data_IF_580721618891
#
_entry.id   IF_580721618891
#
_cell.length_a   1.000
_cell.length_b   1.000
_cell.length_c   1.000
_cell.angle_alpha   90.00
_cell.angle_beta   90.00
_cell.angle_gamma   90.00
#
_symmetry.space_group_name_H-M   'P 1'
#
loop_
_entity.id
_entity.type
_entity.pdbx_description
1 polymer ?
#
# COMPACT_ATOMS: atom_id res chain seq x y z
N UNK A 1 -0.09 -14.45 -32.72
CA UNK A 1 0.34 -15.72 -32.18
C UNK A 1 -0.08 -16.22 -31.23
N UNK A 2 -0.76 -17.27 -30.39
CA UNK A 2 -1.06 -17.19 -29.15
C UNK A 2 0.17 -17.63 -28.39
N UNK A 3 0.41 -16.77 -27.29
CA UNK A 3 1.43 -17.26 -26.44
C UNK A 3 0.71 -18.06 -25.05
N UNK A 4 1.87 -19.44 -25.38
CA UNK A 4 1.16 -20.10 -23.91
C UNK A 4 1.45 -19.12 -22.64
N UNK A 5 0.72 -20.08 -21.50
CA UNK A 5 1.12 -19.41 -20.06
C UNK A 5 2.32 -19.71 -19.76
N UNK A 6 3.70 -20.08 -20.15
CA UNK A 6 4.74 -20.26 -19.90
C UNK A 6 5.52 -18.90 -20.65
N UNK A 7 4.99 -18.78 -21.58
CA UNK A 7 5.71 -17.69 -22.57
C UNK A 7 5.66 -16.44 -22.19
N UNK A 8 4.05 -16.26 -21.67
CA UNK A 8 3.64 -15.12 -20.92
C UNK A 8 4.37 -15.04 -19.52
N UNK A 9 4.42 -15.51 -19.08
CA UNK A 9 5.24 -15.45 -17.67
C UNK A 9 6.58 -14.83 -17.52
N UNK A 10 7.31 -15.66 -18.63
CA UNK A 10 9.06 -15.16 -19.45
C UNK A 10 8.84 -13.74 -19.97
N UNK A 11 7.78 -13.17 -20.47
CA UNK A 11 7.60 -11.99 -20.76
C UNK A 11 7.43 -10.68 -19.81
N UNK A 12 6.66 -11.35 -18.73
CA UNK A 12 6.13 -10.84 -17.57
C UNK A 12 7.34 -10.46 -17.10
N UNK A 13 8.09 -12.00 -16.42
CA UNK A 13 9.61 -12.11 -16.32
C UNK A 13 10.62 -10.81 -16.43
N UNK A 14 10.38 -10.91 -17.54
CA UNK A 14 11.35 -9.60 -18.35
C UNK A 14 11.33 -8.25 -18.29
N UNK A 15 9.58 -7.83 -18.88
CA UNK A 15 9.28 -6.62 -18.02
C UNK A 15 9.51 -6.04 -16.22
N UNK A 16 9.48 -7.49 -15.70
CA UNK A 16 10.01 -7.19 -14.05
C UNK A 16 11.03 -6.50 -13.86
N UNK A 17 12.14 -7.20 -14.67
CA UNK A 17 13.60 -6.91 -14.67
C UNK A 17 14.24 -6.00 -15.22
N UNK A 18 13.14 -5.24 -16.50
CA UNK A 18 13.52 -4.04 -16.68
C UNK A 18 12.72 -2.79 -15.62
N UNK A 19 11.80 -2.73 -15.59
CA UNK A 19 11.29 -2.08 -14.55
C UNK A 19 12.01 -1.86 -13.07
N UNK A 20 12.42 -2.70 -12.74
CA UNK A 20 13.06 -2.67 -11.91
C UNK A 20 14.75 -2.22 -12.01
N UNK A 21 15.31 -1.89 -13.26
CA UNK A 21 16.60 -0.99 -13.30
C UNK A 21 16.23 0.36 -13.77
N UNK A 22 15.07 0.22 -15.04
CA UNK A 22 14.90 1.81 -15.29
C UNK A 22 13.36 2.55 -14.63
N UNK A 23 12.84 1.88 -13.64
CA UNK A 23 11.86 2.42 -13.04
C UNK A 23 10.68 2.76 -14.26
N UNK A 24 9.88 3.28 -13.25
CA UNK A 24 8.41 3.73 -14.55
C UNK A 24 8.57 4.58 -15.45
N UNK A 25 9.21 5.37 -15.76
CA UNK A 25 9.86 6.56 -16.71
C UNK A 25 9.26 6.42 -18.62
N UNK A 26 9.90 5.10 -18.68
CA UNK A 26 9.36 4.74 -20.20
C UNK A 26 8.15 4.46 -20.56
N UNK A 27 7.76 5.31 -21.25
CA UNK A 27 5.93 5.17 -22.07
C UNK A 27 5.61 4.10 -23.04
N UNK A 28 7.05 3.67 -23.49
CA UNK A 28 6.94 3.39 -24.75
C UNK A 28 6.98 1.50 -23.74
N UNK A 29 7.69 1.50 -23.11
CA UNK A 29 7.83 0.36 -22.05
C UNK A 29 6.62 -0.24 -21.28
N UNK A 30 5.96 0.81 -20.83
CA UNK A 30 4.97 0.91 -19.95
C UNK A 30 3.44 0.34 -20.99
N UNK A 31 3.37 0.96 -22.21
CA UNK A 31 2.47 0.43 -23.27
C UNK A 31 2.37 -0.54 -23.74
N UNK A 32 3.83 -1.33 -23.81
CA UNK A 32 3.59 -2.89 -24.10
C UNK A 32 3.53 -3.39 -23.30
N UNK A 33 4.28 -3.35 -21.90
CA UNK A 33 3.44 -4.28 -20.81
C UNK A 33 2.06 -4.30 -20.12
N UNK A 34 1.40 -2.87 -20.32
CA UNK A 34 0.39 -3.03 -20.30
C UNK A 34 -0.64 -3.99 -21.31
N UNK A 35 0.10 -3.70 -23.00
CA UNK A 35 -0.25 -5.25 -23.34
C UNK A 35 -0.45 -6.62 -23.10
N UNK A 36 0.59 -6.79 -22.41
CA UNK A 36 1.50 -8.54 -21.57
C UNK A 36 -0.05 -8.63 -20.43
N UNK A 37 -0.30 -7.35 -19.64
CA UNK A 37 -0.53 -7.16 -18.73
C UNK A 37 -2.29 -7.42 -18.77
N UNK A 38 -2.76 -7.14 -20.39
CA UNK A 38 -4.53 -7.44 -20.90
C UNK A 38 -4.44 -9.10 -20.58
N UNK A 39 -3.79 -9.57 -21.21
CA UNK A 39 -3.52 -10.87 -21.30
C UNK A 39 -3.33 -11.86 -20.13
N UNK A 40 -2.83 -11.42 -19.56
CA UNK A 40 -2.29 -11.79 -17.92
C UNK A 40 -3.84 -12.44 -17.71
N UNK A 41 -4.88 -10.50 -17.34
CA UNK A 41 -5.79 -10.09 -16.15
C UNK A 41 -6.95 -11.30 -16.90
N UNK A 42 -6.55 -11.34 -18.65
CA UNK A 42 -7.85 -12.04 -18.95
C UNK A 42 -7.58 -13.80 -19.18
N UNK A 43 -6.20 -14.52 -18.92
CA UNK A 43 -6.32 -15.77 -18.05
C UNK A 43 -6.43 -15.41 -17.17
N UNK A 44 -6.18 -14.97 -16.12
CA UNK A 44 -5.98 -15.40 -14.37
C UNK A 44 -7.20 -14.52 -13.59
N UNK A 45 -8.49 -13.56 -14.71
CA UNK A 45 -9.52 -13.01 -13.72
C UNK A 45 -10.95 -13.76 -15.01
N UNK A 46 -10.45 -13.94 -16.48
CA UNK A 46 -11.51 -14.17 -17.31
C UNK A 46 -11.55 -12.21 -17.54
N UNK A 47 -11.06 -11.52 -16.84
CA UNK A 47 -11.34 -10.26 -17.24
C UNK A 47 -10.25 -9.55 -18.45
N UNK A 48 -10.96 -8.99 -19.62
CA UNK A 48 -10.22 -8.30 -20.49
C UNK A 48 -10.61 -6.72 -20.58
N UNK A 49 -9.24 -6.02 -20.28
CA UNK A 49 -9.09 -4.61 -20.11
C UNK A 49 -9.50 -4.06 -21.43
N UNK A 50 -10.48 -3.07 -20.72
CA UNK A 50 -10.75 -2.19 -21.74
C UNK A 50 -9.97 -1.01 -22.18
N UNK A 51 -10.00 -0.16 -23.55
CA UNK A 51 -9.26 0.67 -23.87
C UNK A 51 -8.94 2.26 -22.68
N UNK A 52 -10.35 2.07 -21.97
CA UNK A 52 -10.60 3.37 -21.22
C UNK A 52 -9.65 2.95 -19.87
N UNK A 53 -9.94 1.77 -19.45
CA UNK A 53 -9.14 1.23 -18.21
C UNK A 53 -7.40 1.01 -18.81
N UNK A 54 -7.01 0.97 -19.68
CA UNK A 54 -5.26 1.04 -19.95
C UNK A 54 -4.91 2.83 -20.05
N UNK A 55 -5.97 3.81 -20.43
CA UNK A 55 -6.25 4.72 -20.57
C UNK A 55 -5.76 5.53 -18.98
N UNK A 56 -6.69 4.85 -18.07
CA UNK A 56 -6.40 5.16 -17.02
C UNK A 56 -5.23 4.68 -15.99
N UNK A 57 -5.27 3.65 -16.31
CA UNK A 57 -3.48 2.78 -15.82
C UNK A 57 -2.74 3.83 -15.92
N UNK A 58 -2.25 3.91 -17.92
CA UNK A 58 -1.31 4.94 -18.04
C UNK A 58 -1.15 6.74 -17.55
N UNK A 59 -2.45 6.96 -16.81
CA UNK A 59 -2.62 8.43 -16.29
C UNK A 59 -2.05 8.35 -15.06
N UNK A 60 -2.18 7.10 -13.97
CA UNK A 60 -1.97 6.75 -12.74
C UNK A 60 -0.40 6.54 -12.48
N UNK A 61 0.04 5.85 -13.75
CA UNK A 61 1.59 5.65 -13.80
C UNK A 61 2.11 6.98 -14.07
N UNK A 62 1.52 8.05 -14.49
CA UNK A 62 2.40 9.52 -14.45
C UNK A 62 1.95 10.40 -13.38
N UNK A 63 1.26 9.55 -12.34
CA UNK A 63 0.93 10.41 -11.16
C UNK A 63 -0.17 11.55 -11.16
N UNK A 64 -1.48 11.48 -12.40
CA UNK A 64 -2.45 11.55 -12.84
C UNK A 64 -3.46 10.95 -11.96
N UNK A 65 -4.65 12.44 -11.72
CA UNK A 65 -5.98 11.91 -11.36
C UNK A 65 -6.58 11.60 -12.85
N UNK A 66 -7.22 10.08 -12.64
CA UNK A 66 -7.53 9.23 -13.29
C UNK A 66 -9.17 9.57 -13.15
N UNK A 67 -10.29 10.52 -13.52
CA UNK A 67 -11.35 10.53 -13.44
C UNK A 67 -12.04 9.12 -14.43
N UNK A 68 -13.11 8.73 -13.73
CA UNK A 68 -13.46 7.27 -14.13
C UNK A 68 -15.03 7.10 -13.58
N UNK A 69 -16.33 6.69 -14.57
CA UNK A 69 -17.67 7.04 -14.07
C UNK A 69 -17.47 5.44 -13.42
N UNK A 70 -18.79 5.29 -12.29
CA UNK A 70 -18.72 4.19 -11.56
C UNK A 70 -18.87 3.27 -12.74
N UNK A 71 -18.60 1.80 -12.09
CA UNK A 71 -18.48 0.96 -13.27
C UNK A 71 -17.63 1.22 -14.24
N UNK A 72 -17.06 1.63 -14.55
CA UNK A 72 -16.01 1.83 -15.84
C UNK A 72 -14.76 0.62 -15.35
N UNK A 73 -14.68 -0.05 -14.21
CA UNK A 73 -14.01 -1.03 -13.40
C UNK A 73 -12.65 -0.23 -12.79
N UNK A 74 -12.48 0.65 -12.42
CA UNK A 74 -11.62 1.47 -11.61
C UNK A 74 -10.37 0.64 -10.84
N UNK A 75 -10.97 -1.00 -10.03
CA UNK A 75 -10.18 -1.53 -9.34
C UNK A 75 -9.35 -2.21 -10.55
N UNK A 76 -9.91 -2.72 -11.71
CA UNK A 76 -8.88 -3.67 -12.57
C UNK A 76 -7.97 -2.69 -13.01
N UNK A 77 -8.52 -1.24 -13.31
CA UNK A 77 -7.25 -0.40 -13.27
C UNK A 77 -6.16 0.31 -12.78
N UNK A 78 -6.00 0.34 -11.50
CA UNK A 78 -5.41 0.29 -10.36
C UNK A 78 -4.77 -0.70 -10.43
N UNK A 79 -5.17 -2.17 -10.75
CA UNK A 79 -4.54 -3.07 -10.70
C UNK A 79 -3.46 -2.97 -11.78
N UNK A 80 -3.61 -3.00 -12.86
CA UNK A 80 -2.74 -3.53 -14.34
C UNK A 80 -2.03 -2.18 -13.69
N UNK A 81 -1.98 -0.82 -13.33
CA UNK A 81 -1.03 0.89 -12.40
C UNK A 81 0.16 -0.12 -11.45
N UNK A 82 -0.96 -0.81 -10.56
CA UNK A 82 -0.09 -1.40 -9.03
C UNK A 82 0.79 -2.54 -10.02
N UNK A 83 0.61 -3.43 -10.70
CA UNK A 83 1.83 -4.23 -11.59
C UNK A 83 2.79 -3.81 -11.90
N UNK A 84 2.59 -2.62 -12.17
CA UNK A 84 4.33 -1.92 -12.72
C UNK A 84 4.69 -1.24 -11.58
N UNK A 85 4.23 -0.73 -11.03
CA UNK A 85 4.72 0.14 -9.90
C UNK A 85 5.20 -0.96 -8.60
N UNK A 86 4.87 -2.15 -8.74
CA UNK A 86 5.19 -3.47 -7.61
C UNK A 86 6.62 -3.51 -8.41
N UNK A 87 6.90 -4.15 -9.79
CA UNK A 87 7.80 -4.57 -10.77
C UNK A 87 9.08 -3.36 -9.83
N UNK A 88 8.99 -2.79 -9.83
CA UNK A 88 10.00 -1.38 -9.26
C UNK A 88 10.93 -2.20 -8.60
N UNK A 89 10.11 -2.77 -7.59
CA UNK A 89 10.68 -3.57 -5.90
C UNK A 89 10.47 -2.38 -5.03
N UNK A 90 9.65 -1.84 -5.05
CA UNK A 90 9.15 -0.33 -3.77
C UNK A 90 7.94 -0.90 -3.06
N UNK A 91 7.56 -0.50 -2.11
CA UNK A 91 6.11 -0.89 -1.78
C UNK A 91 5.42 -0.48 -2.44
N UNK A 92 4.40 -0.64 -3.08
CA UNK A 92 2.56 -0.30 -4.08
C UNK A 92 1.71 -0.32 -2.62
N UNK A 93 1.37 0.62 -2.31
CA UNK A 93 -0.23 0.68 -1.68
C UNK A 93 -1.16 1.22 -2.19
N UNK A 94 -2.36 0.44 -2.11
CA UNK A 94 -3.72 0.56 -2.79
C UNK A 94 -4.66 1.01 -1.41
N UNK A 95 -5.03 2.22 -2.02
CA UNK A 95 -5.46 2.77 -0.76
C UNK A 95 -7.01 3.14 -0.98
N UNK A 96 -7.88 2.12 -0.23
CA UNK A 96 -9.54 2.16 -0.85
C UNK A 96 -10.37 2.60 0.42
N UNK A 97 -11.68 3.19 0.33
CA UNK A 97 -12.27 3.61 0.93
C UNK A 97 -12.91 3.06 2.06
N UNK A 98 -12.46 1.52 2.29
CA UNK A 98 -12.86 0.98 3.60
C UNK A 98 -12.13 -0.72 3.69
N UNK A 99 -11.93 -1.05 4.30
CA UNK A 99 -11.34 -2.26 5.00
C UNK A 99 -11.56 -3.48 4.35
N UNK A 100 -12.89 -3.27 4.05
CA UNK A 100 -13.96 -4.53 3.39
C UNK A 100 -13.35 -4.88 1.51
N UNK A 101 -13.66 -3.59 1.40
CA UNK A 101 -12.77 -2.98 -0.38
C UNK A 101 -11.41 -3.81 -0.33
N UNK A 102 -10.54 -3.39 0.58
CA UNK A 102 -9.10 -3.55 0.51
C UNK A 102 -9.14 -4.85 0.83
N UNK A 103 -9.55 -5.89 1.42
CA UNK A 103 -9.84 -6.90 2.25
C UNK A 103 -10.06 -8.34 0.84
N UNK A 104 -11.30 -7.29 -0.05
CA UNK A 104 -12.29 -8.13 -1.19
C UNK A 104 -11.13 -7.68 -2.02
N UNK A 105 -10.53 -6.61 -2.74
CA UNK A 105 -9.59 -6.95 -3.75
C UNK A 105 -8.64 -7.49 -3.75
N UNK A 106 -7.89 -7.38 -2.57
CA UNK A 106 -6.80 -8.23 -2.47
C UNK A 106 -6.85 -9.47 -2.54
N UNK A 107 -7.89 -10.07 -2.39
CA UNK A 107 -8.37 -11.44 -2.24
C UNK A 107 -8.64 -11.66 -4.20
N UNK A 108 -9.66 -10.96 -4.48
CA UNK A 108 -10.13 -11.13 -5.66
C UNK A 108 -9.15 -10.90 -6.90
N UNK A 109 -8.27 -10.09 -6.63
CA UNK A 109 -6.84 -9.77 -7.75
C UNK A 109 -5.45 -10.50 -7.50
N UNK A 110 -6.08 -11.34 -6.16
CA UNK A 110 -4.86 -12.07 -6.07
C UNK A 110 -3.92 -13.35 -7.08
N UNK A 111 -4.60 -13.72 -7.73
CA UNK A 111 -4.09 -14.83 -9.28
C UNK A 111 -3.86 -14.01 -9.83
N UNK A 112 -4.05 -12.71 -10.33
CA UNK A 112 -3.91 -11.69 -11.01
C UNK A 112 -2.18 -11.28 -11.16
N UNK A 113 -1.93 -10.76 -9.64
CA UNK A 113 -1.17 -10.49 -9.26
C UNK A 113 0.34 -11.57 -9.36
N UNK A 114 -0.37 -12.61 -8.92
CA UNK A 114 0.30 -14.08 -8.50
C UNK A 114 1.32 -14.08 -10.43
N UNK A 115 0.11 -14.11 -10.63
CA UNK A 115 0.05 -14.50 -12.83
C UNK A 115 1.69 -13.72 -12.81
N UNK A 116 1.78 -12.26 -12.38
CA UNK A 116 2.28 -11.00 -12.90
C UNK A 116 3.53 -10.98 -11.92
N UNK A 117 3.67 -12.57 -10.95
CA UNK A 117 4.92 -12.70 -10.33
C UNK A 117 5.22 -11.53 -9.33
N UNK A 118 4.09 -11.05 -8.49
CA UNK A 118 3.98 -10.41 -7.44
C UNK A 118 3.24 -10.97 -6.11
N UNK A 119 3.19 -10.44 -5.36
CA UNK A 119 2.47 -11.11 -4.10
C UNK A 119 1.56 -9.43 -3.59
N UNK A 120 0.20 -10.47 -3.37
CA UNK A 120 -0.10 -9.06 -2.52
C UNK A 120 -0.68 -9.09 -1.21
N UNK A 121 -0.91 -8.18 -0.44
CA UNK A 121 -1.35 -8.43 0.84
C UNK A 121 -2.62 -7.26 1.10
N UNK A 122 -3.23 -7.49 2.53
CA UNK A 122 -3.85 -6.34 2.87
C UNK A 122 -4.07 -5.78 4.29
N UNK A 123 -3.81 -5.06 4.71
CA UNK A 123 -3.71 -4.40 5.94
C UNK A 123 -5.15 -3.56 6.28
N UNK A 124 -6.02 -4.18 7.42
CA UNK A 124 -7.04 -3.75 7.67
C UNK A 124 -6.90 -3.41 9.39
N UNK A 125 -8.18 -2.63 10.00
CA UNK A 125 -8.09 -2.65 11.19
C UNK A 125 -8.36 -3.97 12.34
N UNK A 126 -7.69 -4.15 13.30
CA UNK A 126 -7.84 -4.98 14.42
C UNK A 126 -6.48 -6.22 13.98
N UNK A 127 -6.14 -5.72 12.98
CA UNK A 127 -4.58 -6.58 12.69
C UNK A 127 -3.58 -6.46 13.62
N UNK A 128 -2.76 -7.79 14.03
CA UNK A 128 -1.94 -7.48 14.98
C UNK A 128 -0.42 -6.93 14.35
N UNK A 129 0.47 -6.47 15.23
CA UNK A 129 1.47 -5.96 14.53
C UNK A 129 2.50 -6.70 13.46
N UNK A 130 2.40 -8.09 13.99
CA UNK A 130 3.08 -9.21 13.31
C UNK A 130 2.60 -9.94 11.72
N UNK A 131 1.12 -9.25 12.22
CA UNK A 131 0.20 -9.96 10.46
C UNK A 131 0.63 -8.43 9.62
N UNK A 132 0.31 -7.20 10.52
CA UNK A 132 0.76 -5.72 9.24
C UNK A 132 1.97 -6.14 8.48
N UNK A 133 3.46 -6.62 9.63
CA UNK A 133 4.48 -6.24 9.01
C UNK A 133 4.49 -7.81 7.66
N UNK A 134 3.60 -8.72 8.08
CA UNK A 134 3.96 -9.78 7.05
C UNK A 134 3.15 -8.79 5.90
N UNK A 135 1.89 -8.25 6.10
CA UNK A 135 1.47 -7.99 4.80
C UNK A 135 2.01 -6.70 4.09
N UNK A 136 2.70 -5.83 4.93
CA UNK A 136 3.30 -4.53 4.63
C UNK A 136 4.38 -5.22 3.68
N UNK A 137 5.20 -6.56 4.33
CA UNK A 137 6.23 -6.97 3.62
C UNK A 137 5.69 -7.47 1.67
N UNK A 138 4.68 -7.63 1.50
CA UNK A 138 4.30 -7.36 -0.13
C UNK A 138 4.46 -7.00 -0.84
N UNK A 139 4.14 -6.90 -2.34
CA UNK A 139 4.55 -6.28 -3.24
C UNK A 139 3.95 -4.77 -3.63
N UNK A 140 2.71 -5.51 -3.35
CA UNK A 140 1.27 -4.42 -3.62
C UNK A 140 0.48 -4.95 -2.21
N UNK A 141 0.11 -4.09 -1.74
CA UNK A 141 -0.78 -3.26 0.00
C UNK A 141 -1.91 -3.23 -0.50
N UNK A 142 -3.01 -3.37 -0.20
CA UNK A 142 -4.46 -2.96 0.04
C UNK A 142 -4.97 -2.43 1.30
N UNK A 143 -4.99 -0.78 1.27
CA UNK A 143 -5.43 -0.67 2.46
C UNK A 143 -6.27 0.48 3.09
N UNK A 144 -6.19 1.25 3.64
CA UNK A 144 -7.58 2.45 3.96
C UNK A 144 -6.68 3.83 4.31
N UNK A 145 -6.84 4.68 4.11
CA UNK A 145 -6.23 6.13 4.82
C UNK A 145 -5.56 5.66 6.03
N UNK A 146 -6.86 5.65 6.77
CA UNK A 146 -6.19 5.78 8.27
C UNK A 146 -5.42 4.76 9.06
N UNK A 147 -5.13 3.14 8.15
CA UNK A 147 -4.53 2.30 8.59
C UNK A 147 -3.11 2.66 8.53
N UNK A 148 -2.73 2.79 6.79
CA UNK A 148 -1.44 3.57 6.36
C UNK A 148 -0.80 4.88 7.25
N UNK A 149 -1.66 5.48 7.36
CA UNK A 149 -1.52 6.83 8.55
C UNK A 149 -1.02 6.41 10.10
N UNK A 150 -1.93 5.74 10.42
CA UNK A 150 -1.68 5.14 11.95
C UNK A 150 -0.57 4.66 11.92
N UNK A 151 0.11 3.14 10.72
CA UNK A 151 1.38 2.75 11.07
C UNK A 151 2.13 3.49 11.00
N UNK A 152 2.60 4.87 9.90
CA UNK A 152 3.41 5.35 9.62
C UNK A 152 3.79 6.03 11.01
N UNK A 153 2.94 6.38 11.45
CA UNK A 153 2.94 7.83 12.83
C UNK A 153 3.41 6.69 13.86
N UNK A 154 2.96 5.24 13.94
CA UNK A 154 3.72 4.59 14.93
C UNK A 154 4.81 4.13 15.11
N UNK A 155 5.09 3.97 14.13
CA UNK A 155 6.50 3.49 13.21
C UNK A 155 7.93 4.30 13.29
N UNK A 156 6.91 5.90 13.21
CA UNK A 156 7.67 6.93 13.51
C UNK A 156 7.96 7.54 14.89
N UNK A 157 6.97 7.58 15.85
CA UNK A 157 6.90 7.71 17.06
C UNK A 157 8.07 6.48 18.05
N UNK A 158 8.17 5.61 17.39
CA UNK A 158 9.16 4.59 17.91
C UNK A 158 10.20 4.50 17.35
N UNK A 159 10.71 4.97 16.14
CA UNK A 159 12.27 5.46 16.04
C UNK A 159 12.50 6.45 16.25
N UNK A 160 11.74 7.68 16.92
CA UNK A 160 12.01 8.62 18.04
C UNK A 160 13.04 9.22 17.68
N UNK A 161 14.15 9.79 17.87
CA UNK A 161 15.43 10.87 17.03
C UNK A 161 16.28 9.70 16.20
N UNK A 162 15.71 8.56 15.91
CA UNK A 162 16.77 7.76 15.02
C UNK A 162 15.95 8.03 13.15
N UNK A 163 15.32 9.06 13.59
CA UNK A 163 14.69 9.34 11.68
C UNK A 163 15.87 9.07 10.42
N UNK A 164 16.95 9.77 11.04
CA UNK A 164 18.05 10.11 9.45
C UNK A 164 18.28 8.21 9.78
N UNK A 165 18.80 8.11 8.07
CA UNK A 165 19.29 6.93 7.59
C UNK A 165 20.67 6.06 8.03
N UNK A 166 21.56 7.47 7.87
CA UNK A 166 22.61 7.09 8.65
C UNK A 166 22.75 7.22 10.36
N UNK A 167 22.26 7.75 10.71
CA UNK A 167 21.90 7.78 12.31
C UNK A 167 21.24 6.58 12.78
N UNK A 168 20.24 5.62 12.08
CA UNK A 168 20.00 4.43 12.45
C UNK A 168 21.02 2.97 12.25
N UNK A 169 21.91 3.34 10.87
CA UNK A 169 23.01 2.86 10.49
C UNK A 169 23.67 2.19 11.57
N UNK A 170 24.65 3.47 11.97
CA UNK A 170 25.89 3.84 13.24
C UNK A 170 25.14 3.01 14.45
N UNK A 171 23.84 3.33 15.14
CA UNK A 171 23.23 2.91 16.12
C UNK A 171 22.86 1.06 15.78
N UNK A 172 22.64 0.71 14.75
CA UNK A 172 22.37 -0.19 14.49
C UNK A 172 24.18 -1.35 14.75
N UNK A 173 24.99 -0.75 14.25
CA UNK A 173 26.05 -1.12 14.50
C UNK A 173 26.97 -0.96 16.11
N UNK A 174 26.46 -0.16 17.16
CA UNK A 174 26.95 0.49 18.01
C UNK A 174 26.00 -0.22 19.38
N UNK A 175 24.50 -0.88 19.01
CA UNK A 175 23.70 -2.09 19.64
C UNK A 175 23.72 -3.13 19.51
N UNK A 176 24.40 -4.24 20.04
CA UNK A 176 23.79 -5.65 19.81
C UNK A 176 22.60 -5.70 20.51
N UNK A 177 22.20 -5.02 21.23
CA UNK A 177 20.84 -5.48 21.57
C UNK A 177 19.40 -5.29 20.07
N UNK A 178 19.00 -6.40 19.36
CA UNK A 178 17.87 -6.28 18.85
C UNK A 178 16.79 -5.51 19.43
N UNK A 179 17.02 -4.36 19.39
CA UNK A 179 15.46 -3.52 19.64
C UNK A 179 14.98 -4.27 18.64
N UNK A 180 13.80 -4.84 18.98
CA UNK A 180 12.63 -5.83 18.03
C UNK A 180 12.06 -5.20 17.25
N UNK A 181 12.43 -4.75 15.61
CA UNK A 181 11.98 -4.01 14.78
C UNK A 181 10.67 -4.29 14.35
N UNK A 182 9.68 -3.96 15.75
CA UNK A 182 8.12 -3.87 15.60
C UNK A 182 7.58 -2.81 14.47
N UNK A 183 8.61 -2.42 14.00
CA UNK A 183 8.22 -1.80 12.77
C UNK A 183 7.70 -2.12 11.55
N UNK A 184 6.63 -2.02 11.27
CA UNK A 184 5.43 -2.66 10.52
C UNK A 184 5.72 -2.28 9.09
N UNK A 185 6.05 -1.25 8.82
CA UNK A 185 6.03 -0.84 6.99
C UNK A 185 7.71 -0.74 6.94
N UNK A 186 7.51 -1.45 5.25
CA UNK A 186 8.93 -1.47 4.69
C UNK A 186 9.11 0.17 3.70
N UNK A 187 7.84 1.13 4.00
CA UNK A 187 8.26 2.54 3.49
C UNK A 187 7.12 2.79 2.62
N UNK A 188 6.77 4.19 1.88
CA UNK A 188 6.27 4.72 1.49
C UNK A 188 6.84 4.97 0.01
N UNK A 189 6.49 3.80 -1.08
CA UNK A 189 7.04 3.89 -2.62
C UNK A 189 6.00 4.48 -3.39
N UNK A 190 5.12 3.84 -3.82
CA UNK A 190 3.56 4.47 -5.27
C UNK A 190 2.55 4.21 -4.23
N UNK A 191 1.78 5.57 -4.05
CA UNK A 191 0.39 5.12 -3.32
C UNK A 191 -0.51 5.40 -4.81
N UNK A 192 -1.77 4.54 -4.76
CA UNK A 192 -2.69 4.39 -5.51
C UNK A 192 -4.13 4.91 -4.60
N UNK A 193 -5.14 5.58 -4.69
CA UNK A 193 -5.92 6.17 -3.91
C UNK A 193 -7.36 6.27 -4.93
N UNK A 194 -7.90 5.05 -4.22
CA UNK A 194 -9.73 4.89 -5.21
C UNK A 194 -10.15 5.78 -4.16
N UNK A 195 -11.45 6.35 -5.03
CA UNK A 195 -12.45 7.29 -4.39
C UNK A 195 -11.21 8.57 -3.91
N UNK A 196 -10.18 8.95 -4.26
CA UNK A 196 -9.24 10.13 -4.28
C UNK A 196 -9.96 11.54 -3.74
N UNK A 197 -10.99 11.99 -4.13
CA UNK A 197 -11.93 12.93 -3.97
C UNK A 197 -12.42 12.63 -2.59
N UNK A 198 -13.30 11.58 -1.78
CA UNK A 198 -13.19 11.31 -0.68
C UNK A 198 -12.26 10.95 0.44
N UNK A 199 -11.36 10.52 -0.15
CA UNK A 199 -9.69 10.53 0.98
C UNK A 199 -8.83 11.82 0.97
N UNK A 200 -8.71 12.71 -0.07
CA UNK A 200 -8.25 13.34 0.06
C UNK A 200 -8.47 14.82 -0.10
N UNK A 201 -10.18 15.30 -0.23
CA UNK A 201 -10.92 15.92 0.10
C UNK A 201 -11.66 15.73 1.39
N UNK A 202 -12.68 14.88 1.46
CA UNK A 202 -13.43 14.50 2.46
C UNK A 202 -12.71 14.66 3.82
N UNK A 203 -12.26 13.23 3.66
CA UNK A 203 -11.34 12.84 4.95
C UNK A 203 -10.43 13.64 5.37
N UNK A 204 -9.47 14.75 4.51
CA UNK A 204 -8.68 15.71 5.22
C UNK A 204 -8.91 16.37 5.81
N UNK A 205 -9.83 16.96 6.26
CA UNK A 205 -10.28 17.81 7.15
C UNK A 205 -10.20 17.73 8.52
N UNK A 206 -10.08 16.29 9.01
CA UNK A 206 -9.83 16.10 10.10
C UNK A 206 -7.88 15.01 10.43
N UNK A 207 -7.72 15.48 11.25
CA UNK A 207 -5.97 14.67 11.55
C UNK A 207 -6.35 13.76 12.13
N UNK A 208 -5.34 12.68 12.00
CA UNK A 208 -5.55 11.88 12.50
C UNK A 208 -4.19 11.93 14.03
N UNK A 209 -5.46 11.09 14.96
CA UNK A 209 -3.76 11.90 16.33
C UNK A 209 -3.75 10.55 17.06
N UNK A 210 -2.31 10.07 17.28
CA UNK A 210 -2.20 9.33 18.43
C UNK A 210 -1.97 10.13 19.71
N UNK A 211 -2.67 9.18 20.93
CA UNK A 211 -2.58 9.75 22.07
C UNK A 211 -1.89 8.69 22.75
N UNK A 212 -1.51 9.26 23.90
CA UNK A 212 -0.39 8.05 24.93
C UNK A 212 -1.32 8.92 25.91
N UNK A 213 -2.13 7.96 27.12
CA UNK A 213 -2.21 8.40 28.68
C UNK A 213 -1.11 8.41 29.44
N UNK A 214 -0.85 9.81 29.76
CA UNK A 214 -0.56 9.93 31.09
C UNK A 214 -0.65 10.11 32.20
N UNK A 215 0.01 9.67 33.09
CA UNK A 215 -0.18 10.01 34.72
C UNK A 215 -0.94 10.94 34.74
N UNK A 216 -1.75 11.98 35.28
CA UNK A 216 -2.22 13.17 35.76
C UNK A 216 -2.32 13.00 37.48
N UNK A 217 -1.12 13.53 38.14
CA UNK A 217 -0.96 13.03 39.81
C UNK A 217 -1.94 14.08 40.33
N UNK A 218 -1.84 15.63 39.81
CA UNK A 218 -3.07 16.18 39.87
C UNK A 218 -4.77 15.72 40.12
N UNK A 219 -4.62 15.70 38.69
CA UNK A 219 -6.35 15.03 38.71
C UNK A 219 -6.20 13.91 39.63
N UNK A 220 -5.76 13.01 39.97
CA UNK A 220 -6.02 11.57 40.64
C UNK A 220 -6.05 12.39 42.46
N UNK A 221 -4.85 12.94 42.73
CA UNK A 221 -5.18 13.65 44.11
C UNK A 221 -6.79 14.37 44.22
N UNK A 222 -6.82 15.55 43.32
CA UNK A 222 -8.32 15.92 43.16
C UNK A 222 -9.24 14.96 43.38
N UNK A 223 -9.57 13.96 42.32
CA UNK A 223 -10.65 12.90 42.71
C UNK A 223 -10.15 12.01 43.91
N UNK A 224 -9.14 11.83 44.78
CA UNK A 224 -9.24 11.31 46.19
C UNK A 224 -10.24 12.32 47.06
N UNK A 225 -9.41 13.93 47.06
CA UNK A 225 -10.13 14.39 47.77
C UNK A 225 -11.90 14.52 47.58
N UNK A 226 -12.48 14.71 46.47
CA UNK A 226 -13.70 14.54 46.03
C UNK A 226 -14.01 13.61 46.91
N UNK A 227 -13.96 12.23 46.46
CA UNK A 227 -14.68 10.75 46.75
C UNK A 227 -14.45 10.75 48.74
N UNK A 228 -13.47 11.95 49.15
CA UNK A 228 -13.56 11.48 50.65
C UNK A 228 -15.04 12.47 51.44
N UNK A 229 -15.28 13.93 50.75
CA UNK A 229 -15.99 14.81 50.85
C UNK A 229 -17.39 14.47 50.75
N UNK A 230 -17.73 13.61 49.34
CA UNK A 230 -19.15 13.26 49.17
C UNK A 230 -19.32 11.14 49.31
N UNK A 231 -19.66 11.50 50.46
CA UNK A 231 -19.91 10.03 51.54
C UNK A 231 -20.57 9.34 50.25
#
# INVERSE_FOLDING_TARGET
RELSNNDLQKKLSTFRSQFRCSGQNDSELQGKALAFLTEAAHRSLGLRPFPVQIMGSLALLKGYLAEMATGEGKTLTAALAAVIAGWEGNPCHIITGNDYLAARDAKELSSFYTFCLLNVGNVISHMPPQERQLNYSQDVVYTTSKEILADFLRDRIQLGACHHPGLRLIKSFKTFEKKSDTMVMRGLGTAIVDEADSVLVDEAVTPLIISKPMKNEPLKEAVKIAQIILP
#
